data_IF_625323989484
#
_entry.id   IF_625323989484
#
_cell.length_a   1.000
_cell.length_b   1.000
_cell.length_c   1.000
_cell.angle_alpha   90.00
_cell.angle_beta   90.00
_cell.angle_gamma   90.00
#
_symmetry.space_group_name_H-M   'P 1'
#
loop_
_entity.id
_entity.type
_entity.pdbx_description
1 polymer ?
#
# COMPACT_ATOMS: atom_id res chain seq x y z
N UNK A 1 -14.97 -24.95 -16.66
CA UNK A 1 -15.24 -23.07 -16.71
C UNK A 1 -13.88 -22.30 -16.50
N UNK A 2 -13.01 -22.27 -17.59
CA UNK A 2 -11.89 -21.35 -17.66
C UNK A 2 -12.24 -20.85 -19.59
N UNK A 3 -13.43 -20.31 -19.48
CA UNK A 3 -13.64 -20.14 -21.08
C UNK A 3 -13.90 -18.79 -21.49
N UNK A 4 -14.67 -17.89 -20.08
CA UNK A 4 -15.12 -16.65 -20.01
C UNK A 4 -13.99 -15.74 -19.75
N UNK A 5 -12.83 -15.91 -18.95
CA UNK A 5 -12.13 -15.05 -19.24
C UNK A 5 -11.53 -14.77 -20.03
N UNK A 6 -11.11 -15.34 -21.22
CA UNK A 6 -10.63 -14.44 -22.54
C UNK A 6 -11.62 -13.91 -23.12
N UNK A 7 -12.86 -13.87 -23.21
CA UNK A 7 -13.64 -13.74 -24.06
C UNK A 7 -13.92 -11.53 -23.23
N UNK A 8 -13.68 -11.61 -22.21
CA UNK A 8 -13.89 -10.13 -22.01
C UNK A 8 -12.63 -9.30 -22.38
N UNK A 9 -11.57 -9.89 -21.89
CA UNK A 9 -10.05 -9.17 -22.40
C UNK A 9 -10.37 -8.88 -24.20
N UNK A 10 -10.92 -9.32 -24.87
CA UNK A 10 -11.20 -9.01 -26.36
C UNK A 10 -11.71 -7.81 -26.38
N UNK A 11 -12.99 -8.08 -25.79
CA UNK A 11 -13.89 -6.64 -26.05
C UNK A 11 -13.60 -5.55 -24.89
N UNK A 12 -13.03 -5.60 -24.72
CA UNK A 12 -12.06 -4.34 -23.75
C UNK A 12 -11.11 -3.66 -24.88
N UNK A 13 -10.49 -3.79 -25.58
CA UNK A 13 -9.64 -3.44 -26.45
C UNK A 13 -9.94 -2.86 -27.65
N UNK A 14 -11.24 -3.36 -27.96
CA UNK A 14 -11.97 -3.43 -29.05
C UNK A 14 -12.53 -1.52 -28.88
N UNK A 15 -12.51 -1.05 -27.98
CA UNK A 15 -13.32 0.34 -27.65
C UNK A 15 -12.10 1.44 -27.44
N UNK A 16 -10.93 1.26 -27.60
CA UNK A 16 -9.80 1.77 -27.39
C UNK A 16 -9.72 3.06 -28.62
N UNK A 17 -9.48 4.11 -28.04
CA UNK A 17 -9.31 4.59 -29.18
C UNK A 17 -7.70 4.72 -30.13
N UNK A 18 -8.06 4.49 -31.57
CA UNK A 18 -6.63 3.73 -32.42
C UNK A 18 -5.66 4.34 -32.28
N UNK A 19 -4.95 5.81 -31.67
CA UNK A 19 -3.94 5.91 -31.27
C UNK A 19 -2.97 5.27 -29.97
N UNK A 20 -3.94 4.37 -29.34
CA UNK A 20 -3.79 3.67 -28.14
C UNK A 20 -3.31 2.02 -28.38
N UNK A 21 -4.27 1.36 -29.49
CA UNK A 21 -4.07 0.20 -29.88
C UNK A 21 -2.54 -0.09 -30.47
N UNK A 22 -1.95 0.89 -31.11
CA UNK A 22 -0.72 0.38 -31.57
C UNK A 22 0.74 0.43 -30.37
N UNK A 23 0.25 0.74 -29.00
CA UNK A 23 1.41 0.60 -28.02
C UNK A 23 1.20 -0.43 -27.34
N UNK A 24 -0.12 -1.68 -28.04
CA UNK A 24 -0.03 -2.89 -27.20
C UNK A 24 0.58 -3.83 -28.04
N UNK A 25 0.19 -3.54 -29.59
CA UNK A 25 1.19 -4.42 -30.52
C UNK A 25 2.33 -4.22 -29.99
N UNK A 26 3.06 -5.29 -29.36
CA UNK A 26 4.84 -5.93 -28.51
C UNK A 26 4.44 -6.76 -29.90
N UNK A 27 5.48 -7.20 -30.58
CA UNK A 27 5.58 -8.09 -31.32
C UNK A 27 6.46 -9.59 -30.40
N UNK A 28 5.29 -10.30 -30.47
CA UNK A 28 5.69 -12.05 -29.51
C UNK A 28 6.75 -12.38 -30.32
N UNK A 29 7.74 -11.47 -31.13
CA UNK A 29 9.36 -12.25 -31.65
C UNK A 29 10.55 -12.80 -30.95
N UNK A 30 10.70 -12.00 -29.45
CA UNK A 30 12.11 -11.88 -29.79
C UNK A 30 11.92 -12.50 -27.81
N UNK A 31 11.77 -13.88 -27.85
CA UNK A 31 12.24 -14.16 -26.14
C UNK A 31 12.57 -15.99 -26.33
N UNK A 32 13.18 -16.14 -27.86
CA UNK A 32 13.44 -17.41 -27.85
C UNK A 32 15.41 -17.45 -28.85
N UNK A 33 16.02 -16.38 -28.36
CA UNK A 33 17.40 -15.93 -28.96
C UNK A 33 18.08 -15.73 -27.83
N UNK A 34 18.40 -16.79 -27.02
CA UNK A 34 19.25 -16.83 -26.06
C UNK A 34 19.86 -18.39 -25.31
N UNK A 35 19.38 -19.22 -26.07
CA UNK A 35 20.05 -20.71 -26.15
C UNK A 35 20.70 -20.83 -27.08
N UNK A 36 22.04 -21.69 -26.99
CA UNK A 36 22.82 -21.89 -27.85
C UNK A 36 23.99 -20.57 -28.44
N UNK A 37 25.15 -20.68 -27.70
CA UNK A 37 26.72 -20.53 -28.45
C UNK A 37 27.91 -20.05 -27.80
N UNK A 38 28.17 -20.17 -27.28
CA UNK A 38 29.56 -20.46 -27.41
C UNK A 38 30.64 -21.54 -26.51
N UNK A 39 31.78 -21.54 -27.05
CA UNK A 39 32.68 -23.03 -26.72
C UNK A 39 33.70 -22.55 -25.86
N UNK A 40 34.33 -23.32 -25.13
CA UNK A 40 36.06 -23.71 -24.73
C UNK A 40 36.39 -22.84 -23.84
N UNK A 41 37.12 -23.41 -22.71
CA UNK A 41 38.22 -23.30 -22.37
C UNK A 41 39.28 -22.11 -21.88
N UNK A 42 39.05 -21.43 -20.90
CA UNK A 42 40.30 -20.97 -20.35
C UNK A 42 40.39 -21.10 -18.88
N UNK A 43 41.34 -21.68 -18.64
CA UNK A 43 41.87 -22.34 -17.72
C UNK A 43 42.61 -20.76 -16.88
N UNK A 44 41.89 -20.12 -15.79
CA UNK A 44 43.06 -19.29 -14.88
C UNK A 44 43.10 -19.74 -13.64
N UNK A 45 43.65 -20.07 -12.86
CA UNK A 45 44.25 -20.39 -11.47
C UNK A 45 43.82 -19.28 -10.81
N UNK A 46 43.29 -18.97 -9.40
CA UNK A 46 43.53 -18.38 -8.24
C UNK A 46 43.78 -18.79 -7.27
N UNK A 47 45.20 -18.82 -7.12
CA UNK A 47 45.70 -19.53 -5.54
C UNK A 47 45.40 -18.59 -4.48
N UNK A 48 44.53 -19.64 -3.49
CA UNK A 48 43.94 -19.44 -2.49
C UNK A 48 45.17 -19.13 -1.73
N UNK A 49 45.92 -18.36 -0.74
CA UNK A 49 47.00 -18.48 0.56
C UNK A 49 45.62 -18.92 1.45
N UNK A 50 46.11 -19.82 2.43
CA UNK A 50 45.55 -20.71 3.42
C UNK A 50 46.37 -19.42 4.49
N UNK A 51 46.23 -18.71 5.97
CA UNK A 51 46.37 -18.52 7.03
C UNK A 51 45.46 -19.00 8.15
N UNK A 52 45.88 -19.84 8.88
CA UNK A 52 45.20 -20.30 10.24
C UNK A 52 46.69 -20.30 11.53
N UNK A 53 46.11 -19.35 12.46
CA UNK A 53 46.92 -19.73 13.65
C UNK A 53 48.37 -18.77 14.16
N UNK A 54 48.52 -18.14 14.79
CA UNK A 54 47.84 -18.31 16.70
C UNK A 54 47.99 -16.63 17.10
N UNK A 55 47.58 -16.97 18.36
CA UNK A 55 48.11 -16.84 19.96
C UNK A 55 48.37 -15.29 20.06
N UNK A 56 47.27 -14.44 20.72
CA UNK A 56 48.04 -14.10 22.47
C UNK A 56 46.82 -13.10 22.50
N UNK A 57 46.20 -14.12 24.25
CA UNK A 57 44.75 -12.59 25.29
C UNK A 57 46.80 -11.76 25.75
N UNK A 58 46.58 -10.77 25.96
CA UNK A 58 45.88 -10.50 27.54
C UNK A 58 45.26 -9.39 27.72
N UNK A 59 44.08 -10.12 28.97
CA UNK A 59 43.30 -8.78 29.36
C UNK A 59 43.91 -7.78 30.37
N UNK A 60 43.23 -6.93 30.81
CA UNK A 60 43.08 -6.10 31.69
C UNK A 60 43.69 -4.17 31.48
N UNK A 61 42.76 -3.56 31.63
CA UNK A 61 42.12 -2.67 32.49
C UNK A 61 42.71 -0.97 32.44
N UNK A 62 42.10 -0.18 31.84
CA UNK A 62 42.27 1.41 32.74
C UNK A 62 41.77 2.21 32.16
N UNK A 63 40.42 2.87 31.80
CA UNK A 63 40.68 3.98 32.51
C UNK A 63 41.05 5.23 32.68
N UNK A 64 41.05 6.24 32.26
CA UNK A 64 41.72 7.87 32.59
C UNK A 64 42.75 8.31 31.12
N UNK A 65 42.18 9.23 30.59
CA UNK A 65 43.14 10.53 29.95
C UNK A 65 43.37 10.11 28.49
N UNK A 66 42.19 11.02 28.25
CA UNK A 66 42.47 11.15 26.70
C UNK A 66 41.37 12.89 26.01
N UNK A 67 41.74 13.73 27.68
CA UNK A 67 41.25 15.16 27.22
C UNK A 67 42.18 15.89 26.50
N UNK A 68 41.72 15.71 24.52
CA UNK A 68 41.83 16.80 24.03
C UNK A 68 41.20 17.21 23.26
N UNK A 69 40.64 17.98 23.48
CA UNK A 69 40.53 19.84 22.71
C UNK A 69 40.23 19.65 21.61
N UNK A 70 38.79 19.45 20.80
CA UNK A 70 38.31 20.15 19.78
C UNK A 70 37.00 20.97 20.36
N UNK A 71 36.85 21.42 20.94
CA UNK A 71 35.99 22.97 21.02
C UNK A 71 35.47 23.39 20.23
N UNK A 72 34.19 22.24 19.25
CA UNK A 72 33.37 22.84 18.62
C UNK A 72 32.52 23.99 19.33
N UNK A 73 32.27 24.86 19.22
CA UNK A 73 31.80 25.92 19.58
C UNK A 73 30.02 25.41 19.89
N UNK A 74 29.11 26.04 20.98
CA UNK A 74 27.83 25.56 20.95
C UNK A 74 26.89 26.04 20.05
N UNK A 75 25.88 25.07 19.47
CA UNK A 75 24.99 25.38 18.83
C UNK A 75 24.13 26.34 19.63
N UNK A 76 24.46 28.00 19.75
CA UNK A 76 23.73 28.94 20.44
C UNK A 76 23.21 30.01 19.32
N UNK A 77 21.78 29.16 18.19
CA UNK A 77 21.74 29.98 17.21
C UNK A 77 20.24 29.34 16.68
N UNK A 78 19.34 28.43 17.06
CA UNK A 78 18.31 27.67 16.33
C UNK A 78 17.10 28.17 17.67
N UNK A 79 17.33 29.41 17.93
CA UNK A 79 15.72 29.84 18.55
C UNK A 79 14.92 30.87 17.65
N UNK A 80 15.19 30.30 16.11
CA UNK A 80 14.54 30.78 15.00
C UNK A 80 13.90 29.62 14.29
N UNK A 81 13.68 28.53 15.12
CA UNK A 81 12.80 27.54 14.75
C UNK A 81 11.43 26.91 15.44
N UNK A 82 11.48 28.13 17.06
CA UNK A 82 10.18 27.89 17.85
C UNK A 82 8.97 29.01 17.10
N UNK A 83 9.45 29.76 16.06
CA UNK A 83 8.18 30.64 15.66
C UNK A 83 7.73 29.94 14.02
N UNK A 84 7.60 28.78 14.24
CA UNK A 84 7.13 28.44 13.42
C UNK A 84 5.58 28.75 13.64
N UNK A 85 5.11 29.57 13.38
CA UNK A 85 3.71 30.47 13.09
C UNK A 85 2.64 28.89 13.48
N UNK A 86 2.28 29.35 14.94
CA UNK A 86 0.92 28.10 15.35
C UNK A 86 -0.61 28.46 14.26
N UNK A 87 -0.29 28.31 13.03
CA UNK A 87 -1.05 28.60 12.34
C UNK A 87 -2.71 27.91 13.42
N UNK A 88 -3.43 28.15 13.03
CA UNK A 88 -4.30 27.89 14.47
C UNK A 88 -5.23 26.42 13.68
N UNK A 89 -4.86 25.47 14.52
CA UNK A 89 -5.10 24.24 13.60
C UNK A 89 -6.71 24.36 13.63
N UNK A 90 -6.91 23.74 11.94
CA UNK A 90 -7.97 24.10 10.98
C UNK A 90 -8.74 23.18 12.16
N UNK A 91 -10.12 22.82 11.95
CA UNK A 91 -10.88 22.08 12.55
C UNK A 91 -10.63 20.67 11.89
N UNK A 92 -11.05 19.62 12.57
CA UNK A 92 -10.52 18.27 11.67
C UNK A 92 -11.85 18.13 11.04
N UNK A 93 -12.12 17.64 9.89
CA UNK A 93 -12.94 17.42 9.21
C UNK A 93 -13.59 16.04 9.48
N UNK A 94 -14.95 15.63 9.45
CA UNK A 94 -15.01 14.02 9.68
C UNK A 94 -14.09 13.22 9.15
N UNK A 95 -13.75 13.28 7.66
CA UNK A 95 -12.74 12.13 7.32
C UNK A 95 -11.51 12.14 7.97
N UNK A 96 -11.36 13.10 8.49
CA UNK A 96 -9.77 13.32 9.11
C UNK A 96 -10.15 12.53 10.76
N UNK A 97 -11.08 12.58 11.18
CA UNK A 97 -11.52 12.03 12.49
C UNK A 97 -11.38 10.52 12.30
N UNK A 98 -12.42 10.05 10.96
CA UNK A 98 -12.44 8.97 10.34
C UNK A 98 -11.07 7.94 10.27
N UNK A 99 -10.04 8.73 9.36
CA UNK A 99 -8.76 7.99 9.72
C UNK A 99 -8.15 8.39 10.27
N UNK A 100 -8.30 8.96 11.58
CA UNK A 100 -7.70 9.36 12.76
C UNK A 100 -7.67 7.65 13.72
N UNK A 101 -9.30 7.14 13.62
CA UNK A 101 -9.62 6.16 14.26
C UNK A 101 -9.07 4.91 13.91
N UNK A 102 -9.12 5.02 12.00
CA UNK A 102 -8.61 4.21 11.49
C UNK A 102 -7.09 3.76 11.95
N UNK A 103 -6.02 4.91 11.95
CA UNK A 103 -4.46 4.49 12.60
C UNK A 103 -5.13 4.40 14.21
N UNK A 104 -6.03 4.51 14.96
CA UNK A 104 -5.57 4.19 15.97
C UNK A 104 -6.05 2.42 16.33
N UNK A 105 -7.31 2.14 15.23
CA UNK A 105 -7.14 0.68 15.14
C UNK A 105 -5.62 -0.14 14.87
N UNK A 106 -5.26 0.52 13.55
CA UNK A 106 -3.65 -0.20 13.44
C UNK A 106 -2.89 -0.38 14.33
N UNK A 107 -2.55 0.61 15.30
CA UNK A 107 -1.69 0.69 16.14
C UNK A 107 -2.15 -0.43 17.34
N UNK A 108 -3.85 -0.32 17.65
CA UNK A 108 -4.00 -1.34 18.47
C UNK A 108 -4.29 -2.89 18.01
N UNK A 109 -4.06 -3.02 16.47
CA UNK A 109 -3.64 -4.25 16.26
C UNK A 109 -2.05 -4.41 16.23
N UNK A 110 -1.13 -3.71 16.08
CA UNK A 110 0.23 -3.70 15.89
C UNK A 110 0.80 -3.75 17.14
N UNK A 111 0.11 -3.96 18.54
CA UNK A 111 -0.12 -3.63 19.88
C UNK A 111 -0.18 -5.07 20.70
N UNK A 112 -1.37 -5.64 19.92
CA UNK A 112 -1.90 -7.17 20.39
C UNK A 112 -0.74 -7.89 19.54
N UNK A 113 -0.24 -8.11 18.53
CA UNK A 113 0.78 -8.67 17.44
C UNK A 113 2.43 -8.53 18.61
N UNK A 114 2.66 -7.66 18.95
CA UNK A 114 3.51 -7.15 20.00
C UNK A 114 3.65 -7.98 21.20
N UNK A 115 2.43 -7.65 21.85
CA UNK A 115 1.77 -8.70 22.56
C UNK A 115 2.30 -10.17 22.37
N UNK A 116 1.73 -10.79 21.37
CA UNK A 116 1.85 -12.50 21.40
C UNK A 116 3.37 -12.61 21.27
N UNK A 117 3.77 -12.16 20.20
CA UNK A 117 5.00 -12.45 19.76
C UNK A 117 5.65 -13.37 20.55
N UNK A 118 5.77 -12.48 22.31
CA UNK A 118 6.75 -13.15 23.49
C UNK A 118 6.20 -14.32 24.08
N UNK A 119 4.94 -14.12 23.95
CA UNK A 119 3.88 -15.79 24.09
C UNK A 119 4.69 -16.84 23.19
N UNK A 120 4.45 -16.36 21.95
CA UNK A 120 5.15 -17.72 20.98
C UNK A 120 6.69 -17.97 21.22
N UNK A 121 7.84 -17.08 21.97
CA UNK A 121 8.81 -17.35 22.35
C UNK A 121 8.95 -18.33 23.25
N UNK A 122 8.53 -18.23 24.34
CA UNK A 122 8.03 -18.80 25.47
C UNK A 122 7.51 -20.19 25.15
N UNK A 123 6.15 -20.14 24.56
CA UNK A 123 6.11 -21.53 24.26
C UNK A 123 6.91 -22.83 23.83
N UNK A 124 7.61 -21.95 22.83
CA UNK A 124 8.84 -22.66 22.01
C UNK A 124 9.71 -22.79 22.75
N UNK A 125 10.76 -22.15 23.48
CA UNK A 125 11.23 -21.93 24.73
C UNK A 125 10.95 -23.53 26.08
N UNK A 126 9.72 -23.39 26.29
CA UNK A 126 9.17 -24.45 27.28
C UNK A 126 9.12 -25.49 26.11
N UNK A 127 8.58 -25.83 24.87
CA UNK A 127 8.89 -27.58 24.12
C UNK A 127 10.32 -27.29 24.06
N UNK A 128 11.36 -26.43 23.60
CA UNK A 128 12.91 -26.80 23.55
C UNK A 128 13.00 -27.95 25.45
N UNK A 129 12.77 -26.91 26.48
CA UNK A 129 13.28 -27.22 27.56
C UNK A 129 12.78 -28.91 27.72
N UNK A 130 11.50 -29.00 27.47
CA UNK A 130 10.92 -30.68 27.68
C UNK A 130 11.20 -31.38 26.50
N UNK A 131 11.36 -31.42 25.51
CA UNK A 131 11.89 -32.48 24.39
C UNK A 131 13.12 -32.78 25.00
N UNK A 132 14.51 -32.35 25.09
CA UNK A 132 15.41 -33.58 25.61
C UNK A 132 14.94 -34.42 26.52
N UNK A 133 13.78 -34.42 27.66
CA UNK A 133 13.78 -35.65 28.57
C UNK A 133 12.52 -36.74 27.68
N UNK A 134 11.99 -36.44 26.46
CA UNK A 134 11.32 -37.10 26.15
C UNK A 134 12.25 -37.41 24.53
N UNK A 135 13.42 -36.97 24.57
CA UNK A 135 13.79 -37.60 23.46
C UNK A 135 14.88 -38.47 23.97
N UNK A 136 15.19 -38.46 25.54
CA UNK A 136 16.38 -39.49 26.19
C UNK A 136 15.98 -41.40 25.89
N UNK A 137 17.35 -42.39 26.58
CA UNK A 137 17.13 -43.68 26.47
C UNK A 137 15.79 -44.19 27.24
N UNK A 138 15.22 -44.66 26.41
CA UNK A 138 13.39 -45.06 27.00
C UNK A 138 12.53 -44.77 25.94
N UNK A 139 12.18 -43.73 24.97
CA UNK A 139 11.39 -43.27 24.61
C UNK A 139 10.63 -43.86 23.13
N UNK A 140 11.62 -44.10 22.31
CA UNK A 140 11.58 -45.01 21.29
C UNK A 140 11.00 -46.35 22.25
N UNK A 141 11.40 -46.97 22.54
CA UNK A 141 11.02 -48.40 23.24
C UNK A 141 9.57 -47.92 24.06
N UNK A 142 9.10 -46.69 24.48
CA UNK A 142 7.53 -46.83 24.79
C UNK A 142 6.38 -46.57 24.04
N UNK A 143 7.26 -45.64 23.00
CA UNK A 143 6.13 -45.63 21.72
C UNK A 143 5.99 -47.09 21.12
N UNK A 144 7.24 -48.11 21.16
CA UNK A 144 6.53 -48.85 20.21
C UNK A 144 6.01 -50.08 21.29
N UNK A 145 6.12 -50.30 22.44
CA UNK A 145 5.11 -50.82 23.66
C UNK A 145 3.95 -50.30 23.43
N UNK A 146 3.68 -48.78 23.04
CA UNK A 146 2.59 -48.01 23.06
C UNK A 146 1.70 -48.58 22.46
N UNK A 147 2.43 -48.56 20.79
CA UNK A 147 1.36 -49.46 19.62
C UNK A 147 1.21 -50.80 19.63
N UNK A 148 2.14 -51.32 20.15
CA UNK A 148 1.94 -53.35 20.45
C UNK A 148 0.94 -53.23 21.68
N UNK A 149 0.72 -52.50 22.41
CA UNK A 149 -0.63 -52.65 23.43
C UNK A 149 -1.90 -51.93 22.32
N UNK A 150 -1.91 -51.18 21.62
CA UNK A 150 -2.83 -50.86 20.86
C UNK A 150 -3.34 -52.01 19.80
N UNK A 151 -2.19 -52.50 19.36
CA UNK A 151 -1.92 -53.54 18.02
C UNK A 151 -3.08 -54.84 18.62
N UNK A 152 -2.02 -55.51 20.24
CA UNK A 152 -3.09 -56.55 20.72
C UNK A 152 -4.13 -55.87 21.18
N UNK A 153 -4.89 -55.19 21.78
CA UNK A 153 -6.12 -54.64 21.93
C UNK A 153 -7.20 -54.43 20.73
N UNK A 154 -6.47 -54.49 19.93
CA UNK A 154 -7.32 -54.79 18.56
C UNK A 154 -7.04 -56.15 17.96
N UNK A 155 -6.01 -57.20 18.38
CA UNK A 155 -6.03 -58.05 17.92
C UNK A 155 -7.05 -58.88 18.96
N UNK A 156 -7.12 -58.41 20.10
CA UNK A 156 -7.83 -59.27 21.21
C UNK A 156 -9.24 -58.87 20.28
N UNK A 157 -10.02 -57.84 20.13
CA UNK A 157 -11.38 -57.59 19.63
C UNK A 157 -11.44 -57.88 18.24
N UNK A 158 -10.73 -58.00 17.48
CA UNK A 158 -10.78 -58.75 16.07
C UNK A 158 -10.15 -60.07 15.71
N UNK A 159 -9.27 -60.92 16.40
CA UNK A 159 -8.71 -61.67 15.86
C UNK A 159 -8.26 -63.05 16.95
N UNK A 160 -9.10 -62.77 18.03
CA UNK A 160 -9.00 -63.85 19.07
C UNK A 160 -10.52 -64.77 18.82
N UNK A 161 -10.18 -65.75 17.99
CA UNK A 161 -11.11 -66.65 18.04
C UNK A 161 -11.01 -68.09 18.55
N UNK A 162 -9.85 -68.13 19.82
CA UNK A 162 -10.13 -68.92 20.54
C UNK A 162 -9.80 -68.26 21.77
N UNK A 163 -10.25 -69.24 23.19
CA UNK A 163 -10.11 -69.02 24.40
C UNK A 163 -8.62 -68.52 24.72
N UNK A 164 -7.74 -69.95 24.24
CA UNK A 164 -6.53 -70.24 24.87
C UNK A 164 -5.89 -68.79 23.72
N UNK A 165 -5.76 -68.34 23.04
CA UNK A 165 -5.27 -66.97 22.04
C UNK A 165 -5.42 -65.60 22.62
N UNK A 166 -6.95 -65.81 23.39
CA UNK A 166 -7.43 -64.31 23.97
C UNK A 166 -6.30 -64.73 25.23
N UNK A 167 -6.47 -65.63 25.94
CA UNK A 167 -5.81 -65.63 27.51
C UNK A 167 -4.26 -65.23 27.16
N UNK A 168 -3.50 -65.94 26.05
CA UNK A 168 -2.43 -65.67 25.87
C UNK A 168 -1.94 -63.86 25.12
N UNK A 169 -2.77 -63.54 24.84
CA UNK A 169 -2.92 -61.83 24.11
C UNK A 169 -3.29 -60.83 25.31
N UNK A 170 -3.90 -61.05 26.22
CA UNK A 170 -4.37 -60.47 27.73
C UNK A 170 -3.37 -60.82 28.77
N UNK A 171 -2.36 -61.80 28.14
CA UNK A 171 -1.66 -61.63 29.57
C UNK A 171 0.08 -61.20 28.63
N UNK A 172 0.20 -61.25 27.34
CA UNK A 172 1.33 -60.17 27.17
C UNK A 172 0.67 -58.31 26.72
N UNK A 173 -0.61 -58.31 26.85
CA UNK A 173 -0.88 -57.25 26.98
C UNK A 173 -0.61 -56.83 28.46
N UNK A 174 -1.10 -57.39 29.67
CA UNK A 174 -0.65 -56.61 30.85
C UNK A 174 1.00 -56.93 31.09
N UNK A 175 1.71 -57.54 30.59
CA UNK A 175 3.08 -57.44 30.64
C UNK A 175 3.43 -55.98 30.24
N UNK A 176 2.76 -55.69 28.68
CA UNK A 176 3.56 -54.38 28.23
C UNK A 176 2.82 -53.17 28.98
N UNK A 177 1.44 -52.89 29.60
CA UNK A 177 1.12 -52.75 30.47
C UNK A 177 1.85 -51.85 31.73
N UNK A 178 2.26 -53.01 32.39
CA UNK A 178 3.33 -52.94 33.73
C UNK A 178 4.72 -52.56 32.87
N UNK A 179 5.04 -52.42 31.86
CA UNK A 179 6.17 -51.97 31.20
C UNK A 179 6.08 -50.17 30.73
N UNK A 180 4.96 -50.17 30.50
CA UNK A 180 4.81 -48.94 30.31
C UNK A 180 4.25 -47.61 31.50
N UNK A 181 3.72 -48.76 32.37
CA UNK A 181 3.42 -47.90 34.10
C UNK A 181 4.90 -47.45 34.49
N UNK A 182 5.77 -48.35 34.46
CA UNK A 182 7.43 -47.67 34.86
C UNK A 182 7.81 -46.71 34.01
N UNK A 183 7.31 -46.14 32.68
CA UNK A 183 7.31 -45.20 32.01
C UNK A 183 6.40 -43.82 32.27
N UNK A 184 5.60 -43.98 32.94
CA UNK A 184 4.65 -43.21 33.32
C UNK A 184 4.91 -41.32 32.83
N UNK A 185 6.31 -40.77 33.76
CA UNK A 185 6.70 -39.73 33.63
C UNK A 185 7.33 -39.34 31.61
N UNK A 186 7.69 -40.16 30.93
CA UNK A 186 7.34 -40.12 29.89
C UNK A 186 6.07 -39.45 29.20
N UNK A 187 5.12 -39.99 29.30
CA UNK A 187 4.05 -40.10 28.46
C UNK A 187 3.76 -38.82 29.24
N UNK A 188 3.35 -38.91 30.22
CA UNK A 188 2.88 -37.43 31.09
C UNK A 188 3.65 -35.81 30.34
N UNK A 189 5.35 -36.01 30.55
CA UNK A 189 6.31 -35.30 29.74
C UNK A 189 5.93 -35.03 28.17
N UNK A 190 5.51 -36.13 27.68
CA UNK A 190 4.70 -35.64 25.95
C UNK A 190 3.46 -35.28 26.08
N UNK A 191 2.51 -35.40 26.91
CA UNK A 191 0.92 -35.09 27.21
C UNK A 191 1.57 -33.31 27.56
N UNK A 192 2.37 -33.07 28.35
CA UNK A 192 2.52 -31.78 28.88
C UNK A 192 3.14 -31.03 27.19
N UNK A 193 3.97 -31.26 26.58
CA UNK A 193 4.50 -31.19 25.08
C UNK A 193 3.55 -30.65 24.29
N UNK A 194 2.67 -32.02 23.57
CA UNK A 194 1.47 -31.90 23.04
C UNK A 194 0.57 -30.44 23.12
N UNK A 195 0.45 -30.52 24.73
CA UNK A 195 -0.36 -29.09 25.22
C UNK A 195 0.46 -28.11 25.03
N UNK A 196 1.17 -28.01 25.02
CA UNK A 196 2.28 -26.68 24.34
C UNK A 196 2.33 -26.13 23.20
N UNK A 197 3.10 -27.76 22.28
CA UNK A 197 2.04 -27.50 20.64
C UNK A 197 0.86 -26.88 20.42
N UNK A 198 0.00 -27.33 20.81
CA UNK A 198 -1.26 -26.98 20.52
C UNK A 198 -1.77 -25.23 20.96
N UNK A 199 -1.46 -25.47 22.17
CA UNK A 199 -1.38 -23.41 22.31
C UNK A 199 -0.21 -22.87 21.46
N UNK A 200 0.73 -23.45 20.48
CA UNK A 200 1.68 -22.88 20.40
C UNK A 200 0.72 -22.42 19.01
N UNK A 201 0.36 -23.45 18.16
CA UNK A 201 -0.72 -23.35 17.02
C UNK A 201 -1.77 -22.41 16.97
N UNK A 202 -2.16 -22.58 18.49
CA UNK A 202 -3.11 -21.43 18.33
C UNK A 202 -2.81 -20.10 18.34
N UNK A 203 -1.98 -19.90 19.36
CA UNK A 203 -1.16 -18.70 18.83
C UNK A 203 -0.55 -18.05 17.96
N UNK A 204 0.25 -19.10 16.87
CA UNK A 204 0.21 -18.84 15.61
C UNK A 204 -1.75 -18.34 14.43
N UNK A 205 -2.33 -19.11 14.39
CA UNK A 205 -3.55 -18.83 14.17
C UNK A 205 -3.75 -17.90 14.62
N UNK A 206 -3.71 -17.13 15.95
CA UNK A 206 -4.33 -15.60 16.09
C UNK A 206 -3.22 -14.59 15.81
N UNK A 207 -1.98 -14.86 15.62
CA UNK A 207 -0.74 -14.32 14.59
C UNK A 207 -1.34 -13.69 13.40
N UNK A 208 -1.32 -14.90 12.96
CA UNK A 208 -1.80 -14.73 11.41
C UNK A 208 -3.20 -14.11 10.75
N UNK A 209 -4.47 -14.21 11.44
CA UNK A 209 -5.54 -13.63 11.55
C UNK A 209 -5.44 -12.39 11.94
N UNK A 210 -4.51 -11.61 13.06
CA UNK A 210 -4.30 -10.27 13.34
C UNK A 210 -3.26 -9.58 12.12
N UNK A 211 -2.16 -10.40 11.30
CA UNK A 211 -1.88 -9.81 10.26
C UNK A 211 -2.90 -9.39 9.20
N UNK A 212 -3.58 -10.89 9.37
CA UNK A 212 -4.88 -9.96 8.12
C UNK A 212 -5.84 -9.03 8.14
N UNK A 213 -6.08 -8.92 9.35
CA UNK A 213 -6.67 -7.65 9.84
C UNK A 213 -5.79 -6.68 10.10
N UNK A 214 -4.57 -6.66 10.38
CA UNK A 214 -3.44 -5.45 9.83
C UNK A 214 -3.25 -4.86 8.61
N UNK A 215 -3.12 -6.01 7.52
CA UNK A 215 -2.85 -5.87 6.49
C UNK A 215 -4.66 -4.92 5.58
N UNK A 216 -5.88 -5.35 5.91
CA UNK A 216 -7.11 -5.32 5.86
C UNK A 216 -6.93 -3.18 6.29
N UNK A 217 -6.70 -3.22 7.81
CA UNK A 217 -6.74 -2.39 8.52
C UNK A 217 -5.81 -1.09 7.55
N UNK A 218 -4.61 -1.63 7.16
CA UNK A 218 -3.33 -0.63 6.01
C UNK A 218 -4.09 -0.18 5.13
N UNK A 219 -4.96 -1.11 4.70
CA UNK A 219 -5.67 -0.87 2.71
C UNK A 219 -6.52 0.10 3.56
N UNK A 220 -7.31 0.19 4.36
CA UNK A 220 -8.88 1.25 4.52
C UNK A 220 -7.94 2.65 4.82
N UNK A 221 -6.76 2.49 5.79
CA UNK A 221 -6.11 3.71 6.17
C UNK A 221 -5.43 4.37 4.80
N UNK A 222 -5.12 3.65 4.05
CA UNK A 222 -4.36 4.38 2.57
C UNK A 222 -5.35 4.82 2.15
N UNK A 223 -7.09 4.20 1.49
CA UNK A 223 -7.83 4.61 1.22
C UNK A 223 -8.39 5.86 1.47
N UNK A 224 -8.65 5.96 3.17
CA UNK A 224 -9.12 6.81 3.87
C UNK A 224 -7.93 8.20 3.35
N UNK A 225 -6.81 8.02 3.41
CA UNK A 225 -5.93 8.86 3.33
C UNK A 225 -6.14 9.41 1.59
N UNK A 226 -6.16 9.03 1.18
CA UNK A 226 -6.55 8.79 -0.87
C UNK A 226 -7.48 9.70 -0.43
N UNK A 227 -8.08 9.63 0.10
CA UNK A 227 -9.50 10.73 -0.02
C UNK A 227 -9.29 12.04 0.54
N UNK A 228 -8.83 12.00 1.71
CA UNK A 228 -8.55 13.22 2.08
C UNK A 228 -7.90 14.34 1.19
N UNK A 229 -6.58 13.13 0.87
CA UNK A 229 -5.82 13.88 -0.49
C UNK A 229 -6.26 14.95 -1.59
N UNK A 230 -7.15 13.76 -2.18
CA UNK A 230 -8.20 14.07 -3.22
C UNK A 230 -9.32 15.35 -2.72
N UNK A 231 -9.77 15.96 -1.84
CA UNK A 231 -10.77 16.66 -1.22
C UNK A 231 -9.94 17.60 -1.23
N UNK A 232 -8.36 17.60 -0.55
CA UNK A 232 -7.92 18.86 -0.19
C UNK A 232 -7.11 19.25 -1.48
N UNK A 233 -6.94 18.19 -2.97
CA UNK A 233 -6.69 18.97 -3.55
C UNK A 233 -7.92 19.60 -5.23
N UNK A 234 -9.00 18.88 -4.67
CA UNK A 234 -10.27 19.21 -5.29
C UNK A 234 -9.97 20.44 -4.58
N UNK A 235 -10.25 21.23 -3.47
CA UNK A 235 -10.90 22.46 -3.02
C UNK A 235 -9.52 23.45 -3.18
N UNK A 236 -8.06 22.89 -3.79
CA UNK A 236 -6.97 23.64 -4.20
C UNK A 236 -7.58 24.20 -5.74
N UNK A 237 -7.76 23.29 -6.20
CA UNK A 237 -8.11 23.27 -7.45
C UNK A 237 -9.44 24.54 -8.07
N UNK A 238 -10.77 24.26 -7.52
CA UNK A 238 -11.64 25.33 -7.27
C UNK A 238 -11.18 26.32 -6.85
N UNK A 239 -10.48 26.18 -5.73
CA UNK A 239 -9.68 27.74 -5.65
C UNK A 239 -8.72 28.76 -6.52
N UNK A 240 -8.21 28.06 -7.17
CA UNK A 240 -7.66 28.45 -8.19
C UNK A 240 -8.45 28.68 -9.46
N UNK A 241 -8.99 27.85 -10.22
CA UNK A 241 -9.83 28.12 -11.14
C UNK A 241 -10.71 29.39 -10.70
N UNK A 242 -11.38 29.44 -9.41
CA UNK A 242 -12.51 30.56 -8.76
C UNK A 242 -11.34 32.19 -9.31
N UNK A 243 -9.86 32.01 -8.82
CA UNK A 243 -8.83 33.58 -9.41
C UNK A 243 -8.60 33.39 -10.44
N UNK A 244 -8.84 32.39 -11.62
CA UNK A 244 -8.03 32.45 -13.08
C UNK A 244 -9.12 33.08 -13.74
N UNK A 245 -11.11 32.46 -13.48
CA UNK A 245 -12.34 33.05 -13.56
C UNK A 245 -12.41 34.97 -13.29
N UNK A 246 -11.87 35.16 -11.65
CA UNK A 246 -12.29 36.36 -11.47
C UNK A 246 -10.96 37.28 -12.30
N UNK A 247 -9.89 36.70 -12.87
CA UNK A 247 -8.84 37.67 -13.16
C UNK A 247 -9.26 37.56 -14.60
N UNK A 248 -9.89 36.37 -15.44
CA UNK A 248 -10.38 36.79 -16.93
C UNK A 248 -11.64 37.79 -16.95
N UNK A 249 -12.29 37.58 -15.82
CA UNK A 249 -13.33 38.65 -16.06
C UNK A 249 -13.09 40.15 -15.99
N UNK A 250 -12.06 40.54 -15.01
CA UNK A 250 -11.45 41.45 -14.64
C UNK A 250 -10.50 41.85 -16.21
N UNK A 251 -10.03 41.09 -16.87
CA UNK A 251 -9.15 41.25 -18.28
C UNK A 251 -10.29 41.67 -19.21
N UNK A 252 -11.30 41.00 -19.34
CA UNK A 252 -12.50 40.95 -20.18
C UNK A 252 -13.46 42.53 -20.22
N UNK A 253 -13.37 42.80 -18.87
CA UNK A 253 -13.68 44.32 -18.70
C UNK A 253 -12.97 45.59 -18.78
N UNK A 254 -11.81 45.20 -18.18
CA UNK A 254 -10.57 45.91 -18.72
C UNK A 254 -10.80 46.17 -20.17
N UNK A 255 -10.45 44.86 -21.10
CA UNK A 255 -10.72 45.32 -22.31
C UNK A 255 -12.23 45.72 -23.29
N UNK A 256 -13.07 45.70 -22.90
CA UNK A 256 -14.50 46.65 -23.05
C UNK A 256 -14.63 47.96 -22.76
N UNK A 257 -13.65 48.56 -21.51
CA UNK A 257 -13.44 49.96 -21.39
C UNK A 257 -12.19 50.55 -22.52
N UNK A 258 -11.13 50.13 -22.58
CA UNK A 258 -10.42 50.65 -23.33
C UNK A 258 -10.86 50.44 -24.86
N UNK A 259 -12.20 49.66 -25.48
CA UNK A 259 -12.60 49.62 -26.95
C UNK A 259 -13.62 51.09 -26.82
N UNK A 260 -13.92 51.14 -25.76
CA UNK A 260 -15.16 52.47 -25.33
C UNK A 260 -14.14 53.32 -25.55
N UNK A 261 -13.34 53.66 -25.15
CA UNK A 261 -12.60 54.76 -24.68
C UNK A 261 -11.75 54.92 -26.02
N UNK A 262 -11.42 53.82 -27.26
CA UNK A 262 -10.60 54.34 -28.16
C UNK A 262 -11.78 54.61 -29.32
N UNK A 263 -13.12 53.74 -29.38
CA UNK A 263 -14.52 55.03 -29.85
C UNK A 263 -14.66 55.94 -29.55
N UNK A 264 -14.57 56.00 -28.58
CA UNK A 264 -14.86 57.49 -27.86
C UNK A 264 -13.82 58.61 -28.92
N UNK A 265 -12.77 58.10 -28.61
CA UNK A 265 -11.70 59.30 -29.08
C UNK A 265 -11.83 59.27 -30.93
N UNK A 266 -11.99 57.79 -31.28
CA UNK A 266 -12.66 58.04 -32.57
C UNK A 266 -13.29 58.21 -33.17
N UNK A 267 -14.49 58.84 -32.53
CA UNK A 267 -15.61 59.64 -32.56
C UNK A 267 -15.79 61.04 -32.55
N UNK A 268 -14.61 61.23 -31.33
CA UNK A 268 -14.61 62.66 -31.27
C UNK A 268 -13.48 63.07 -32.25
N UNK A 269 -12.54 62.50 -32.49
CA UNK A 269 -11.58 62.99 -33.40
C UNK A 269 -12.02 63.20 -34.80
N UNK A 270 -13.70 61.61 -35.47
CA UNK A 270 -14.07 62.53 -36.58
C UNK A 270 -15.38 63.02 -36.54
N UNK A 271 -16.09 63.27 -35.54
CA UNK A 271 -16.76 64.49 -35.27
C UNK A 271 -16.47 65.54 -35.71
N UNK A 272 -15.70 66.22 -35.54
CA UNK A 272 -15.46 67.93 -36.90
C UNK A 272 -15.40 67.32 -38.00
N UNK A 273 -14.99 66.62 -38.44
CA UNK A 273 -14.82 66.38 -40.10
C UNK A 273 -16.21 65.47 -40.22
N UNK A 274 -16.73 64.93 -39.74
CA UNK A 274 -18.54 64.64 -40.18
C UNK A 274 -19.26 65.56 -40.67
N UNK A 275 -19.27 66.63 -41.46
CA UNK A 275 -20.07 67.18 -42.54
C UNK A 275 -21.89 66.55 -41.71
N UNK A 276 -22.47 67.76 -41.10
CA UNK A 276 -24.07 66.94 -40.61
C UNK A 276 -24.38 67.38 -42.19
N UNK A 277 -24.15 65.91 -43.16
CA UNK A 277 -25.43 65.99 -44.23
C UNK A 277 -26.69 65.64 -43.51
N UNK A 278 -27.63 66.55 -43.70
CA UNK A 278 -29.04 66.07 -43.42
C UNK A 278 -29.29 65.20 -44.75
N UNK A 279 -29.04 63.90 -44.49
CA UNK A 279 -28.63 62.57 -45.16
C UNK A 279 -30.29 62.18 -45.88
N UNK A 280 -31.38 63.89 -45.86
CA UNK A 280 -32.62 63.29 -46.57
C UNK A 280 -33.17 65.07 -46.52
N UNK A 281 -33.27 65.31 -47.52
CA UNK A 281 -33.84 65.42 -48.64
C UNK A 281 -35.69 65.27 -48.43
N UNK A 282 -36.42 66.17 -47.66
CA UNK A 282 -37.50 65.58 -46.84
C UNK A 282 -38.42 65.35 -48.71
N UNK A 283 -38.94 64.21 -48.45
CA UNK A 283 -40.22 64.46 -49.47
C UNK A 283 -40.96 65.23 -49.86
N UNK A 284 -41.33 66.24 -49.23
CA UNK A 284 -41.95 67.32 -49.23
C UNK A 284 -40.86 68.58 -49.77
N UNK A 285 -39.76 68.80 -49.79
CA UNK A 285 -39.23 69.43 -50.44
C UNK A 285 -38.89 69.15 -52.24
N UNK A 286 -38.79 68.06 -52.18
CA UNK A 286 -38.28 67.14 -53.59
C UNK A 286 -40.22 67.65 -54.19
N UNK A 287 -41.02 67.57 -53.56
CA UNK A 287 -42.80 67.66 -54.34
C UNK A 287 -42.48 69.27 -54.59
N UNK A 288 -42.48 70.36 -53.45
CA UNK A 288 -41.93 71.63 -54.10
C UNK A 288 -41.64 71.80 -54.89
N UNK A 289 -40.35 71.20 -55.25
CA UNK A 289 -39.36 71.11 -56.41
C UNK A 289 -40.69 70.97 -57.68
N UNK A 290 -40.55 70.07 -57.59
CA UNK A 290 -41.54 69.53 -58.99
C UNK A 290 -42.65 70.53 -59.07
N UNK A 291 -43.45 70.91 -58.20
CA UNK A 291 -44.99 71.85 -58.43
C UNK A 291 -44.17 73.35 -58.86
N UNK A 292 -43.20 73.46 -58.73
CA UNK A 292 -42.60 75.22 -59.14
C UNK A 292 -42.23 74.73 -60.73
N UNK A 293 -41.14 73.58 -61.02
CA UNK A 293 -41.17 73.42 -62.35
C UNK A 293 -42.04 73.29 -63.49
N UNK A 294 -43.31 72.40 -63.55
CA UNK A 294 -44.82 73.06 -63.61
C UNK A 294 -44.88 73.85 -63.99
N UNK A 295 -44.83 75.01 -62.61
CA UNK A 295 -45.75 76.43 -62.81
C UNK A 295 -44.56 76.71 -64.32
N UNK A 296 -43.46 76.81 -64.30
CA UNK A 296 -43.07 77.36 -65.18
C UNK A 296 -43.04 77.25 -66.64
N UNK A 297 -42.97 75.77 -66.69
CA UNK A 297 -43.74 75.50 -68.25
C UNK A 297 -44.60 75.39 -68.75
N UNK A 298 -46.02 76.10 -67.91
CA UNK A 298 -47.03 76.72 -68.01
C UNK A 298 -47.50 77.92 -68.36
N UNK A 299 -46.37 78.85 -67.95
CA UNK A 299 -46.03 80.38 -68.32
C UNK A 299 -45.30 80.41 -69.42
N UNK A 300 -44.19 79.73 -70.15
CA UNK A 300 -43.50 79.54 -70.62
C UNK A 300 -43.63 78.72 -72.43
N UNK A 301 -45.23 78.68 -72.61
CA UNK A 301 -46.12 78.15 -73.78
C UNK A 301 -47.32 78.44 -74.07
#
# INVERSE_FOLDING_TARGET
MLGEDKKIKAAEVASLPEGLKELLDVPKGERQAEAMLLPGEQRLQLQIPAAEAAAALPQHASAESAAQAIALPPPEASKSAQAAREQPLRPKTQKEQELDSLIALRQGIIEKLKARNPQVVEARRKIAEMVPAIRGSGASHTMRLAAEAEHIEFSIATEAYTPKKEKELIKRLRDIRQELSKHKEIDDARKAVDAERHRLHELFSDVRSLEHELDDARKKCDAAYGEVLAERKAAYETRQKGREERKQKQFEELKTRVREERRKQYDDEIKPYMKNYDDTVSMDEIVEIEKKGKKEEKEGS
#
